data_IF_910940479635
#
_entry.id   IF_910940479635
#
_cell.length_a   1.000
_cell.length_b   1.000
_cell.length_c   1.000
_cell.angle_alpha   90.00
_cell.angle_beta   90.00
_cell.angle_gamma   90.00
#
_symmetry.space_group_name_H-M   'P 1'
#
loop_
_entity.id
_entity.type
_entity.pdbx_description
1 polymer ?
#
# COMPACT_ATOMS: atom_id res chain seq x y z
N UNK A 1 16.78 -66.54 -12.14
CA UNK A 1 16.25 -65.64 -13.29
C UNK A 1 16.05 -63.97 -12.47
N UNK A 2 16.89 -63.18 -12.94
CA UNK A 2 17.01 -61.96 -12.16
C UNK A 2 15.57 -60.81 -12.48
N UNK A 3 14.51 -61.09 -11.87
CA UNK A 3 13.69 -60.07 -12.07
C UNK A 3 14.04 -58.31 -12.55
N UNK A 4 15.26 -58.16 -12.04
CA UNK A 4 15.84 -56.87 -12.03
C UNK A 4 16.04 -56.44 -13.84
N UNK A 5 16.53 -57.86 -14.18
CA UNK A 5 17.01 -57.52 -15.27
C UNK A 5 15.51 -58.04 -16.67
N UNK A 6 14.72 -58.56 -15.87
CA UNK A 6 13.56 -58.60 -16.68
C UNK A 6 12.93 -57.10 -16.99
N UNK A 7 12.25 -56.60 -15.59
CA UNK A 7 12.26 -55.14 -15.87
C UNK A 7 12.89 -54.52 -16.68
N UNK A 8 14.13 -54.14 -16.79
CA UNK A 8 14.78 -53.20 -17.36
C UNK A 8 14.78 -53.51 -18.96
N UNK A 9 14.71 -54.71 -19.39
CA UNK A 9 14.52 -55.04 -20.90
C UNK A 9 12.65 -54.97 -21.40
N UNK A 10 12.20 -54.49 -20.27
CA UNK A 10 10.85 -54.45 -20.57
C UNK A 10 10.51 -52.87 -20.91
N UNK A 11 11.54 -51.93 -19.81
CA UNK A 11 11.26 -50.79 -19.86
C UNK A 11 12.06 -50.07 -21.39
N UNK A 12 13.01 -51.21 -21.82
CA UNK A 12 13.98 -50.87 -22.99
C UNK A 12 13.39 -51.06 -24.69
N UNK A 13 12.11 -52.10 -24.45
CA UNK A 13 11.65 -52.80 -25.44
C UNK A 13 10.21 -51.47 -25.93
N UNK A 14 9.52 -50.44 -24.72
CA UNK A 14 8.55 -49.80 -24.68
C UNK A 14 9.43 -48.28 -24.74
N UNK A 15 10.35 -47.73 -25.37
CA UNK A 15 10.94 -46.31 -25.02
C UNK A 15 10.19 -45.01 -25.50
N UNK A 16 9.32 -45.03 -25.61
CA UNK A 16 8.24 -44.09 -25.61
C UNK A 16 7.21 -44.05 -24.48
N UNK A 17 6.53 -45.26 -24.48
CA UNK A 17 5.86 -45.25 -23.45
C UNK A 17 6.87 -44.88 -21.81
N UNK A 18 7.61 -45.66 -21.76
CA UNK A 18 9.08 -45.48 -20.50
C UNK A 18 9.09 -44.04 -20.64
N UNK A 19 9.33 -43.18 -21.41
CA UNK A 19 9.93 -41.61 -21.38
C UNK A 19 8.55 -41.22 -21.00
N UNK A 20 7.28 -40.77 -21.54
CA UNK A 20 5.94 -40.34 -21.20
C UNK A 20 5.92 -40.79 -19.72
N UNK A 21 6.00 -42.45 -19.17
CA UNK A 21 5.54 -42.24 -17.75
C UNK A 21 6.46 -41.71 -16.93
N UNK A 22 7.66 -41.59 -17.17
CA UNK A 22 9.06 -40.61 -16.77
C UNK A 22 9.03 -39.45 -16.37
N UNK A 23 8.41 -38.76 -17.27
CA UNK A 23 8.47 -37.70 -17.56
C UNK A 23 7.20 -37.14 -16.83
N UNK A 24 6.03 -37.62 -17.19
CA UNK A 24 5.46 -37.95 -15.65
C UNK A 24 5.04 -37.40 -14.44
N UNK A 25 6.11 -38.59 -13.97
CA UNK A 25 6.61 -38.84 -12.56
C UNK A 25 7.21 -37.90 -12.79
N UNK A 26 8.05 -37.23 -12.88
CA UNK A 26 8.96 -35.78 -13.19
C UNK A 26 8.89 -35.09 -13.03
N UNK A 27 7.60 -34.53 -13.92
CA UNK A 27 6.86 -33.62 -13.30
C UNK A 27 5.85 -33.66 -12.16
N UNK A 28 5.57 -34.03 -11.69
CA UNK A 28 4.52 -34.41 -10.29
C UNK A 28 5.73 -33.85 -9.13
N UNK A 29 6.95 -35.06 -9.38
CA UNK A 29 8.04 -34.62 -8.03
C UNK A 29 8.27 -32.82 -8.40
N UNK A 30 8.82 -32.53 -9.28
CA UNK A 30 9.79 -31.66 -9.61
C UNK A 30 8.28 -30.47 -9.22
N UNK A 31 6.82 -30.66 -9.89
CA UNK A 31 6.52 -28.91 -9.33
C UNK A 31 5.98 -29.60 -7.96
N UNK A 32 6.09 -30.48 -7.31
CA UNK A 32 5.88 -30.39 -5.35
C UNK A 32 7.46 -29.74 -4.84
N UNK A 33 8.18 -30.48 -5.37
CA UNK A 33 9.46 -30.11 -5.10
C UNK A 33 9.20 -28.07 -5.17
N UNK A 34 9.57 -27.67 -6.51
CA UNK A 34 9.43 -26.36 -6.93
C UNK A 34 8.13 -25.62 -5.54
N UNK A 35 7.24 -26.26 -5.59
CA UNK A 35 5.86 -25.73 -4.62
C UNK A 35 6.94 -25.33 -3.19
N UNK A 36 7.52 -26.05 -2.64
CA UNK A 36 8.10 -26.19 -1.29
C UNK A 36 9.29 -25.42 -1.53
N UNK A 37 10.29 -25.66 -2.29
CA UNK A 37 11.08 -24.21 -2.64
C UNK A 37 10.65 -22.81 -2.44
N UNK A 38 9.59 -22.28 -3.49
CA UNK A 38 8.85 -21.26 -3.56
C UNK A 38 8.64 -20.84 -1.85
N UNK A 39 8.00 -21.82 -0.79
CA UNK A 39 6.82 -21.57 0.23
C UNK A 39 8.58 -20.81 0.95
N UNK A 40 9.71 -21.71 0.75
CA UNK A 40 10.42 -21.83 1.98
C UNK A 40 10.96 -20.49 1.19
N UNK A 41 11.48 -20.13 0.04
CA UNK A 41 12.14 -19.08 -0.22
C UNK A 41 11.55 -17.57 0.25
N UNK A 42 10.20 -17.47 0.03
CA UNK A 42 8.93 -16.28 0.26
C UNK A 42 9.38 -16.21 1.88
N UNK A 43 9.08 -17.35 2.96
CA UNK A 43 9.11 -16.93 4.06
C UNK A 43 10.91 -16.49 4.52
N UNK A 44 11.78 -16.95 4.24
CA UNK A 44 12.77 -16.95 4.30
C UNK A 44 13.07 -15.21 4.26
N UNK A 45 12.24 -14.76 2.68
CA UNK A 45 12.41 -13.27 2.41
C UNK A 45 11.98 -12.21 3.43
N UNK A 46 10.99 -12.61 3.58
CA UNK A 46 9.36 -12.16 4.44
C UNK A 46 10.33 -12.06 6.04
N UNK A 47 11.01 -12.95 6.72
CA UNK A 47 11.71 -13.16 7.95
C UNK A 47 12.35 -12.33 8.15
N UNK A 48 13.28 -12.33 6.87
CA UNK A 48 14.40 -11.86 7.06
C UNK A 48 14.50 -10.66 6.28
N UNK A 49 13.39 -9.63 5.97
CA UNK A 49 13.45 -8.22 6.01
C UNK A 49 12.68 -7.69 7.37
N UNK A 50 11.80 -8.29 8.05
CA UNK A 50 11.53 -7.72 9.27
C UNK A 50 12.50 -8.04 10.47
N UNK A 51 13.48 -8.59 10.20
CA UNK A 51 14.69 -9.07 11.45
C UNK A 51 14.88 -8.10 11.85
N UNK A 52 15.11 -7.98 13.38
CA UNK A 52 15.97 -6.89 13.94
C UNK A 52 14.65 -5.70 14.16
N UNK A 53 13.37 -5.50 13.82
CA UNK A 53 12.43 -4.72 13.73
C UNK A 53 11.50 -5.13 14.61
N UNK A 54 11.60 -4.21 16.35
CA UNK A 54 10.33 -4.59 17.05
C UNK A 54 9.24 -3.70 17.00
N UNK A 55 9.25 -2.48 15.86
CA UNK A 55 8.18 -1.48 16.32
C UNK A 55 8.28 -0.55 15.26
N UNK A 56 7.11 -0.58 14.48
CA UNK A 56 7.03 0.06 13.58
C UNK A 56 6.40 1.40 14.50
N UNK A 57 6.08 2.96 14.24
CA UNK A 57 5.47 3.76 14.54
C UNK A 57 5.67 4.57 13.30
N UNK A 58 3.98 5.09 13.26
CA UNK A 58 3.24 5.72 11.89
C UNK A 58 2.38 6.19 12.41
N UNK A 59 2.04 7.65 11.22
CA UNK A 59 0.60 8.23 11.90
C UNK A 59 -0.56 7.05 11.78
N UNK A 60 -1.77 7.58 12.05
CA UNK A 60 -2.74 6.57 12.63
C UNK A 60 -3.70 6.14 11.28
N UNK A 61 -3.41 4.74 11.15
CA UNK A 61 -3.95 3.99 10.09
C UNK A 61 -4.13 2.58 10.20
N UNK A 62 -3.85 2.04 9.06
CA UNK A 62 -4.12 -0.13 9.33
C UNK A 62 -2.75 -0.13 9.72
N UNK A 63 -2.57 -1.22 10.84
CA UNK A 63 -1.42 -1.50 11.28
C UNK A 63 -0.53 -2.60 10.27
N UNK A 64 -1.50 -3.34 9.15
CA UNK A 64 -1.25 -3.73 7.92
C UNK A 64 -0.49 -2.87 6.66
N UNK A 65 -1.03 -1.88 6.81
CA UNK A 65 -0.75 -1.05 6.18
C UNK A 65 0.43 -0.59 6.01
N UNK A 66 0.67 0.01 7.50
CA UNK A 66 2.18 0.54 8.01
C UNK A 66 2.89 -0.48 8.20
N UNK A 67 3.12 -1.96 8.32
CA UNK A 67 4.34 -2.94 7.68
C UNK A 67 4.41 -3.06 6.50
N UNK A 68 3.40 -3.46 5.44
CA UNK A 68 3.57 -3.06 3.93
C UNK A 68 4.33 -1.70 3.37
N UNK A 69 3.85 -0.59 3.95
CA UNK A 69 4.69 0.57 3.56
C UNK A 69 5.86 0.45 3.80
N UNK A 70 6.52 -0.10 5.54
CA UNK A 70 7.78 0.57 5.77
C UNK A 70 8.84 -0.49 5.80
N UNK A 71 8.38 -1.40 5.84
CA UNK A 71 9.18 -2.48 5.95
C UNK A 71 9.20 -3.59 4.37
N UNK A 72 7.96 -3.62 3.80
CA UNK A 72 8.26 -4.27 2.62
C UNK A 72 7.94 -3.53 1.71
N UNK A 73 7.45 -1.95 1.82
CA UNK A 73 7.78 -1.12 0.71
C UNK A 73 6.57 -1.20 -0.68
N UNK A 74 5.75 -1.67 -0.29
CA UNK A 74 4.48 -2.65 -1.16
C UNK A 74 2.91 -1.63 -1.46
N UNK A 75 2.91 -0.65 -0.10
CA UNK A 75 1.90 -0.13 0.00
C UNK A 75 2.38 1.35 0.04
N UNK A 76 1.25 2.21 0.13
CA UNK A 76 1.23 3.69 0.72
C UNK A 76 1.40 4.01 1.65
N UNK A 77 2.24 4.91 2.31
CA UNK A 77 2.42 4.93 4.05
C UNK A 77 1.14 5.74 4.32
N UNK A 78 0.43 5.50 5.79
CA UNK A 78 -0.25 5.84 6.34
C UNK A 78 -0.71 7.61 7.17
N UNK A 79 0.80 8.25 6.37
CA UNK A 79 0.42 9.95 6.54
C UNK A 79 1.70 9.89 7.52
N UNK A 80 2.12 11.07 7.82
CA UNK A 80 3.01 11.99 8.20
C UNK A 80 2.84 11.60 9.81
N UNK A 81 3.97 11.73 10.75
CA UNK A 81 3.98 12.00 12.12
C UNK A 81 4.39 13.22 12.19
N UNK A 82 4.46 14.20 13.11
CA UNK A 82 4.57 15.17 13.47
C UNK A 82 6.61 14.94 13.73
N UNK A 83 7.29 15.91 13.41
CA UNK A 83 8.72 15.51 14.08
C UNK A 83 9.15 15.72 15.38
N UNK A 84 8.28 16.84 15.98
CA UNK A 84 8.45 16.77 17.22
C UNK A 84 8.12 15.40 18.30
N UNK A 85 6.88 14.81 17.61
CA UNK A 85 6.45 13.36 17.97
C UNK A 85 7.06 12.79 17.94
N UNK A 86 7.52 12.35 17.15
CA UNK A 86 8.83 11.21 16.29
C UNK A 86 10.21 11.34 17.32
N UNK A 87 11.07 12.74 17.87
CA UNK A 87 11.61 12.80 18.59
C UNK A 87 11.40 12.56 20.52
N UNK A 88 10.29 12.23 20.50
CA UNK A 88 9.85 12.15 21.97
C UNK A 88 9.83 10.79 22.09
N UNK A 89 9.56 9.73 21.19
CA UNK A 89 9.46 8.45 20.89
C UNK A 89 11.04 7.94 20.88
N UNK A 90 11.63 8.68 20.20
CA UNK A 90 13.28 8.37 19.61
C UNK A 90 14.06 8.68 21.13
N UNK A 91 13.54 9.21 22.19
CA UNK A 91 14.30 9.98 23.46
C UNK A 91 14.10 8.63 24.23
N UNK A 92 12.87 7.82 24.06
CA UNK A 92 12.96 6.57 25.43
C UNK A 92 13.80 5.58 25.50
N UNK A 93 14.25 5.63 26.86
CA UNK A 93 15.28 4.88 27.37
C UNK A 93 15.22 3.40 27.21
N UNK A 94 13.97 2.66 26.46
CA UNK A 94 13.72 1.27 25.87
C UNK A 94 14.17 1.02 24.84
N UNK A 95 14.22 2.08 23.94
CA UNK A 95 14.69 2.32 22.45
C UNK A 95 16.23 2.31 22.41
N UNK A 96 16.69 1.51 22.08
CA UNK A 96 18.23 1.11 21.47
C UNK A 96 18.64 2.03 20.19
N UNK A 97 17.83 1.76 19.14
CA UNK A 97 18.04 2.17 17.44
C UNK A 97 16.61 2.89 17.08
N UNK A 98 16.72 3.85 16.94
CA UNK A 98 15.59 4.48 16.17
C UNK A 98 15.78 5.17 14.83
N UNK A 99 15.56 4.03 13.79
CA UNK A 99 15.76 4.38 12.07
C UNK A 99 14.28 5.26 11.85
N UNK A 100 14.67 6.52 11.15
CA UNK A 100 13.71 7.59 10.46
C UNK A 100 13.48 7.37 9.33
N UNK A 101 12.17 6.97 8.64
CA UNK A 101 11.74 6.49 7.34
C UNK A 101 10.52 7.75 6.64
N UNK A 102 10.87 8.18 5.87
CA UNK A 102 9.99 9.18 5.08
C UNK A 102 9.88 8.38 3.30
N UNK A 103 8.66 8.64 2.81
CA UNK A 103 8.24 8.19 1.73
C UNK A 103 7.32 8.82 1.33
N UNK A 104 7.24 9.21 0.00
CA UNK A 104 6.98 10.17 -0.97
C UNK A 104 6.80 9.69 -2.33
N UNK A 105 8.03 9.81 -2.64
CA UNK A 105 8.28 9.56 -4.51
C UNK A 105 9.39 8.37 -4.64
N UNK A 106 8.91 7.88 -6.09
CA UNK A 106 9.54 7.06 -7.02
C UNK A 106 10.23 7.59 -7.87
N UNK A 107 10.98 6.57 -8.70
CA UNK A 107 11.54 6.78 -9.78
C UNK A 107 11.30 5.52 -10.68
N UNK A 108 10.71 5.93 -12.23
CA UNK A 108 10.89 4.78 -12.57
C UNK A 108 10.07 2.99 -11.68
N UNK A 109 8.91 3.20 -10.90
CA UNK A 109 8.44 2.27 -10.14
C UNK A 109 9.20 1.80 -8.59
N UNK A 110 10.40 2.09 -8.72
CA UNK A 110 11.40 2.22 -7.63
C UNK A 110 11.35 3.28 -6.42
N UNK A 111 10.99 2.79 -5.42
CA UNK A 111 10.44 3.80 -4.37
C UNK A 111 11.90 4.67 -3.82
N UNK A 112 11.43 5.78 -4.00
CA UNK A 112 12.77 6.42 -2.89
C UNK A 112 12.34 6.96 -1.30
N UNK A 113 13.46 6.46 -1.02
CA UNK A 113 13.63 6.33 0.76
C UNK A 113 14.26 7.36 1.18
N UNK A 114 13.80 8.24 1.96
CA UNK A 114 14.30 9.34 2.93
C UNK A 114 14.67 8.45 4.20
N UNK A 115 15.73 7.97 4.38
CA UNK A 115 16.52 7.34 5.81
C UNK A 115 17.66 8.06 6.33
N UNK A 116 18.69 7.33 7.23
CA UNK A 116 19.80 7.60 7.66
C UNK A 116 20.80 6.55 7.26
N UNK A 117 21.99 6.60 7.41
CA UNK A 117 22.98 5.75 7.02
C UNK A 117 22.59 4.04 8.09
N UNK A 118 21.90 4.25 9.35
CA UNK A 118 21.34 3.54 10.17
C UNK A 118 20.78 2.25 9.76
N UNK A 119 20.15 2.77 8.36
CA UNK A 119 18.95 1.89 7.60
C UNK A 119 19.80 1.07 6.76
N UNK A 120 21.21 1.31 6.27
CA UNK A 120 22.02 0.80 5.82
C UNK A 120 22.44 -0.51 6.35
N UNK A 121 22.82 -0.34 7.56
CA UNK A 121 23.59 -0.69 8.61
C UNK A 121 22.93 -1.83 9.25
N UNK A 122 21.33 -1.79 9.36
CA UNK A 122 20.50 -2.56 10.03
C UNK A 122 20.09 -3.56 9.24
N UNK A 123 20.15 -3.65 7.65
CA UNK A 123 20.12 -4.54 6.77
C UNK A 123 21.54 -4.97 6.37
N UNK A 124 22.41 -4.76 6.97
CA UNK A 124 24.10 -5.30 6.85
C UNK A 124 24.85 -4.90 5.85
N UNK A 125 23.57 -3.89 4.74
CA UNK A 125 24.54 -3.87 3.26
C UNK A 125 25.87 -3.05 3.45
N UNK A 126 26.80 -3.05 2.27
CA UNK A 126 27.64 -3.03 1.96
C UNK A 126 27.68 -2.29 0.51
N UNK A 127 28.71 -1.20 0.66
CA UNK A 127 28.50 -0.34 -0.85
C UNK A 127 29.82 -1.26 -1.72
N UNK A 128 29.08 -1.59 -2.92
CA UNK A 128 29.62 -2.19 -3.99
C UNK A 128 30.36 -1.18 -5.06
N UNK A 129 29.83 -0.05 -5.39
CA UNK A 129 30.57 1.37 -5.99
C UNK A 129 30.36 2.55 -5.20
N UNK A 130 31.16 3.49 -5.31
CA UNK A 130 31.00 4.46 -4.50
C UNK A 130 31.24 5.24 -3.57
N UNK A 131 29.87 5.83 -2.79
CA UNK A 131 30.11 6.01 -1.22
C UNK A 131 29.07 6.02 -0.49
N UNK A 132 28.21 6.38 0.65
CA UNK A 132 26.94 6.28 1.14
C UNK A 132 26.80 7.83 0.64
N UNK A 133 25.65 7.99 1.15
CA UNK A 133 25.02 9.27 0.85
C UNK A 133 25.28 9.99 2.32
N UNK A 134 25.65 11.76 1.92
CA UNK A 134 26.35 12.83 2.93
C UNK A 134 25.44 13.55 3.03
N UNK A 135 25.21 14.07 1.67
CA UNK A 135 24.64 15.29 1.55
C UNK A 135 23.19 15.34 0.65
N UNK A 136 22.83 16.44 0.82
CA UNK A 136 20.95 16.24 0.79
C UNK A 136 21.28 16.04 -1.14
N UNK A 137 19.82 15.52 -1.94
CA UNK A 137 19.64 14.47 -3.54
C UNK A 137 20.62 13.74 -3.70
N UNK A 138 21.49 13.80 -2.33
CA UNK A 138 22.05 12.23 -2.81
C UNK A 138 21.84 11.12 -3.09
N UNK A 139 22.11 10.22 -3.66
CA UNK A 139 21.25 8.86 -3.36
C UNK A 139 22.03 7.66 -3.45
N UNK A 140 21.89 6.71 -2.46
CA UNK A 140 22.39 5.39 -2.83
C UNK A 140 21.59 4.21 -3.35
N UNK A 141 21.58 3.36 -3.97
CA UNK A 141 21.12 2.58 -5.07
C UNK A 141 21.21 1.62 -4.87
N UNK A 142 19.90 0.43 -4.41
CA UNK A 142 19.80 -0.76 -4.46
C UNK A 142 20.53 -1.97 -5.79
N UNK A 143 20.82 -2.61 -5.32
CA UNK A 143 21.69 -3.48 -6.42
C UNK A 143 20.31 -4.08 -7.81
N UNK A 144 19.29 -4.00 -7.47
CA UNK A 144 18.12 -4.86 -8.91
C UNK A 144 17.80 -3.21 -9.38
N UNK A 145 17.60 -2.24 -8.52
CA UNK A 145 17.49 -0.99 -8.79
C UNK A 145 18.25 -0.32 -10.44
N UNK A 146 19.83 -0.88 -9.43
CA UNK A 146 21.22 -0.21 -10.11
C UNK A 146 20.97 -0.71 -11.94
N UNK A 147 20.60 -1.98 -11.69
CA UNK A 147 20.79 -2.88 -12.55
C UNK A 147 19.71 -2.86 -13.71
N UNK A 148 18.67 -2.63 -13.01
CA UNK A 148 17.13 -2.65 -14.00
C UNK A 148 16.89 -1.09 -14.50
N UNK A 149 17.47 0.10 -13.53
CA UNK A 149 17.57 1.92 -14.35
C UNK A 149 18.57 1.98 -15.57
N UNK A 150 19.28 0.84 -15.39
CA UNK A 150 21.09 0.94 -15.64
C UNK A 150 21.34 2.48 -14.90
N UNK A 151 21.33 2.34 -13.81
CA UNK A 151 22.10 3.77 -12.97
C UNK A 151 23.62 3.44 -12.99
N UNK A 152 24.18 4.36 -12.69
CA UNK A 152 25.88 4.64 -12.36
C UNK A 152 26.22 5.28 -11.43
N UNK A 153 26.88 5.32 -10.81
CA UNK A 153 27.71 6.86 -10.19
C UNK A 153 28.11 8.28 -11.02
N UNK A 154 27.14 8.93 -10.87
CA UNK A 154 27.30 10.54 -11.19
C UNK A 154 25.63 10.16 -12.43
N UNK A 155 25.06 9.01 -12.28
CA UNK A 155 23.33 9.45 -13.10
C UNK A 155 22.98 10.67 -11.91
N UNK A 156 22.36 11.32 -12.76
CA UNK A 156 20.79 12.40 -12.15
C UNK A 156 19.97 11.51 -12.96
N UNK A 157 18.45 12.06 -11.77
CA UNK A 157 17.17 11.79 -12.41
C UNK A 157 16.24 12.78 -11.30
N UNK A 158 15.09 12.36 -12.35
CA UNK A 158 13.89 13.44 -11.10
C UNK A 158 12.73 12.19 -10.93
N UNK A 159 12.70 12.69 -9.58
CA UNK A 159 11.86 11.71 -8.13
C UNK A 159 10.06 12.07 -8.88
N UNK A 160 9.33 10.93 -9.10
CA UNK A 160 7.56 11.49 -9.05
C UNK A 160 6.82 10.86 -8.18
N UNK A 161 5.50 11.50 -7.72
CA UNK A 161 5.18 11.43 -6.68
C UNK A 161 4.49 9.71 -6.85
N UNK A 162 3.97 9.02 -5.63
CA UNK A 162 3.91 7.86 -5.53
C UNK A 162 4.73 6.61 -6.33
N UNK A 163 4.03 5.89 -6.75
CA UNK A 163 4.91 4.38 -7.08
C UNK A 163 4.34 4.17 -8.50
N UNK A 164 3.23 5.35 -9.20
CA UNK A 164 3.05 5.05 -10.72
C UNK A 164 4.14 5.57 -11.57
N UNK A 165 4.51 4.96 -12.73
CA UNK A 165 5.37 4.83 -13.48
C UNK A 165 4.84 5.66 -14.18
N UNK A 166 3.63 6.30 -14.74
CA UNK A 166 2.97 7.16 -16.21
C UNK A 166 1.88 7.66 -15.14
N UNK A 167 2.42 9.20 -14.91
CA UNK A 167 1.39 10.27 -14.75
C UNK A 167 1.73 10.77 -13.31
N UNK A 168 2.39 10.13 -12.29
CA UNK A 168 2.48 10.67 -11.19
C UNK A 168 3.56 12.54 -11.79
N UNK A 169 2.90 13.51 -10.82
CA UNK A 169 3.77 14.70 -10.50
C UNK A 169 5.42 14.37 -10.24
N UNK A 170 6.05 14.73 -11.76
CA UNK A 170 7.49 14.77 -11.33
C UNK A 170 7.85 16.04 -11.15
N UNK A 171 8.71 15.86 -9.94
CA UNK A 171 9.62 16.97 -9.29
C UNK A 171 10.56 17.37 -10.61
N UNK A 172 10.55 18.00 -11.55
CA UNK A 172 11.42 18.85 -11.87
C UNK A 172 12.63 19.76 -11.65
N UNK A 173 12.33 19.96 -10.53
CA UNK A 173 12.86 21.33 -10.14
C UNK A 173 14.23 21.01 -9.02
N UNK A 174 14.50 19.49 -9.08
CA UNK A 174 15.76 19.03 -8.26
C UNK A 174 15.97 17.76 -8.59
N UNK A 175 17.37 17.77 -9.18
CA UNK A 175 17.85 15.90 -9.78
C UNK A 175 18.62 15.66 -8.71
N UNK A 176 18.01 14.20 -8.40
CA UNK A 176 19.02 13.15 -7.25
C UNK A 176 20.14 12.77 -8.43
N UNK A 177 21.36 12.45 -7.45
CA UNK A 177 22.40 12.44 -8.44
C UNK A 177 23.07 11.16 -7.48
N UNK A 178 23.29 9.87 -7.70
CA UNK A 178 23.63 8.50 -7.44
C UNK A 178 24.89 8.63 -6.92
N UNK A 179 25.23 8.40 -5.81
CA UNK A 179 26.74 8.76 -5.29
C UNK A 179 27.22 6.98 -4.92
N UNK A 180 26.47 6.21 -4.61
CA UNK A 180 26.64 4.64 -4.46
C UNK A 180 26.13 4.02 -5.20
N UNK A 181 26.49 2.32 -5.28
CA UNK A 181 25.59 1.42 -5.08
C UNK A 181 25.80 0.74 -4.51
N UNK A 182 24.47 -0.06 -4.17
CA UNK A 182 25.00 -1.57 -2.67
C UNK A 182 25.06 -2.66 -3.62
N UNK A 183 25.67 -3.49 -2.65
CA UNK A 183 25.94 -4.81 -3.39
C UNK A 183 24.70 -5.49 -2.46
N UNK A 184 24.33 -6.59 -3.50
CA UNK A 184 23.41 -7.41 -3.54
C UNK A 184 22.72 -8.24 -2.03
N UNK A 185 22.05 -7.72 -1.77
CA UNK A 185 21.93 -8.49 -0.13
C UNK A 185 20.53 -9.52 -0.29
N UNK A 186 20.09 -9.47 -1.52
CA UNK A 186 18.90 -10.39 -1.81
C UNK A 186 17.26 -9.69 -1.11
N UNK A 187 17.23 -8.59 -0.26
CA UNK A 187 16.40 -7.89 0.85
C UNK A 187 16.14 -6.93 -0.33
N UNK A 188 14.64 -6.41 0.99
CA UNK A 188 13.85 -5.49 0.07
C UNK A 188 14.68 -4.08 -0.24
N UNK A 189 15.97 -4.11 0.36
CA UNK A 189 17.30 -2.89 -0.09
C UNK A 189 17.35 -2.96 -1.48
N UNK A 190 17.55 -3.95 -2.09
CA UNK A 190 18.38 -3.91 -3.27
C UNK A 190 17.20 -3.40 -4.64
N UNK A 191 15.85 -3.07 -3.78
CA UNK A 191 14.59 -2.67 -4.80
C UNK A 191 14.81 -0.98 -4.12
N UNK A 192 15.44 -0.77 -3.33
CA UNK A 192 15.29 0.99 -2.92
C UNK A 192 16.16 1.64 -3.87
N UNK A 193 15.63 3.25 -3.70
CA UNK A 193 16.47 4.13 -3.64
C UNK A 193 16.57 4.78 -2.43
N UNK A 194 17.82 4.61 -1.98
CA UNK A 194 17.96 5.86 -0.75
C UNK A 194 18.62 7.15 -0.54
N UNK A 195 18.06 7.93 0.63
CA UNK A 195 18.47 9.51 0.25
C UNK A 195 18.14 9.82 1.98
N UNK A 196 18.63 10.77 1.97
CA UNK A 196 18.54 11.45 3.50
C UNK A 196 16.71 12.17 3.97
N UNK A 197 16.64 12.16 5.13
CA UNK A 197 15.10 12.34 5.10
C UNK A 197 14.84 13.76 5.16
N UNK A 198 16.01 14.88 5.06
CA UNK A 198 16.05 16.32 4.78
C UNK A 198 16.15 16.42 3.40
N UNK A 199 16.34 15.46 2.22
CA UNK A 199 15.98 15.65 0.86
C UNK A 199 14.47 15.54 0.82
N UNK A 200 14.01 14.47 1.54
CA UNK A 200 12.67 14.20 1.14
C UNK A 200 12.05 15.50 1.56
N UNK A 201 11.82 16.14 2.62
CA UNK A 201 11.23 17.12 2.97
C UNK A 201 11.70 18.75 2.34
N UNK A 202 13.36 18.58 1.53
CA UNK A 202 13.55 19.64 0.88
C UNK A 202 12.52 19.72 -0.82
N UNK A 203 12.47 18.52 -1.13
CA UNK A 203 11.14 18.23 -1.94
C UNK A 203 9.71 18.82 -2.20
N UNK A 204 9.45 18.88 -0.89
CA UNK A 204 8.26 18.77 -0.62
C UNK A 204 8.08 20.71 0.29
N UNK A 205 8.85 21.26 0.69
CA UNK A 205 8.73 22.90 1.43
C UNK A 205 8.04 23.10 0.38
N UNK A 206 8.14 23.71 -1.14
CA UNK A 206 7.61 24.31 -1.68
C UNK A 206 6.09 24.16 -2.33
N UNK A 207 5.58 22.79 -1.56
CA UNK A 207 4.19 22.17 -1.63
C UNK A 207 3.48 22.60 -0.47
N UNK A 208 3.73 23.04 0.21
CA UNK A 208 3.12 23.43 2.07
C UNK A 208 2.16 24.35 2.34
N UNK A 209 1.97 24.94 1.38
CA UNK A 209 1.64 26.36 1.50
C UNK A 209 -0.27 26.71 0.78
N UNK A 210 -0.91 25.42 0.81
CA UNK A 210 -1.96 25.14 -0.36
C UNK A 210 -2.99 24.26 0.29
N UNK A 211 -2.82 23.87 1.17
CA UNK A 211 -3.84 22.82 1.74
C UNK A 211 -4.92 23.08 2.89
N UNK A 212 -5.08 24.90 2.45
CA UNK A 212 -6.25 24.96 3.17
C UNK A 212 -7.52 25.73 2.48
N UNK A 213 -8.19 24.62 1.65
CA UNK A 213 -9.37 24.68 0.99
C UNK A 213 -10.16 24.51 2.17
N UNK A 214 -10.95 25.93 3.11
CA UNK A 214 -11.71 25.71 3.94
C UNK A 214 -12.85 25.35 3.02
N UNK A 215 -13.69 24.65 2.78
CA UNK A 215 -15.06 24.51 2.20
C UNK A 215 -16.04 25.39 3.41
N UNK A 216 -15.97 26.81 2.89
CA UNK A 216 -17.53 27.32 3.25
C UNK A 216 -18.59 27.47 2.23
N UNK A 217 -19.47 26.84 2.57
CA UNK A 217 -20.35 26.31 1.61
C UNK A 217 -21.40 27.89 1.64
N UNK A 218 -20.98 28.95 0.62
CA UNK A 218 -21.59 29.92 0.20
C UNK A 218 -22.78 29.50 -0.42
N UNK A 219 -23.82 29.24 -0.35
CA UNK A 219 -25.47 29.32 -0.91
C UNK A 219 -25.65 31.24 -1.99
N UNK A 220 -25.06 30.18 -3.38
CA UNK A 220 -25.63 31.23 -4.33
C UNK A 220 -27.05 30.73 -4.68
N UNK A 221 -28.04 31.76 -4.53
CA UNK A 221 -29.43 32.04 -4.99
C UNK A 221 -29.04 32.95 -6.13
N UNK A 222 -29.70 32.01 -7.29
CA UNK A 222 -29.96 32.44 -8.55
C UNK A 222 -31.39 32.65 -8.87
N UNK A 223 -32.15 33.96 -8.85
CA UNK A 223 -32.93 34.08 -9.25
C UNK A 223 -33.15 34.07 -10.48
N UNK A 224 -34.20 32.98 -11.64
CA UNK A 224 -33.90 33.69 -12.79
C UNK A 224 -36.11 34.03 -12.35
N UNK A 225 -36.36 35.08 -13.13
CA UNK A 225 -37.28 36.12 -13.99
C UNK A 225 -38.02 35.29 -15.14
N UNK A 226 -39.17 35.04 -14.87
CA UNK A 226 -39.98 34.99 -15.92
C UNK A 226 -41.62 34.92 -15.57
N UNK A 227 -42.21 36.10 -16.11
CA UNK A 227 -43.54 36.10 -15.32
C UNK A 227 -44.69 35.45 -16.04
N UNK A 228 -45.40 35.01 -15.47
CA UNK A 228 -47.06 35.12 -16.01
C UNK A 228 -48.03 35.57 -14.96
N UNK A 229 -49.31 36.11 -15.59
CA UNK A 229 -49.85 36.77 -14.41
C UNK A 229 -51.21 36.53 -14.12
N UNK A 230 -51.31 36.83 -13.08
CA UNK A 230 -53.05 37.32 -12.35
C UNK A 230 -53.98 36.37 -12.24
N UNK A 231 -53.97 36.14 -10.70
CA UNK A 231 -55.71 36.64 -10.64
C UNK A 231 -55.76 37.40 -8.96
N UNK A 232 -56.19 38.23 -8.65
CA UNK A 232 -57.24 38.90 -8.38
C UNK A 232 -58.07 38.10 -6.79
N UNK A 233 -57.66 38.37 -5.33
CA UNK A 233 -58.91 39.39 -4.77
C UNK A 233 -58.52 39.69 -3.08
N UNK A 234 -58.54 41.12 -3.06
CA UNK A 234 -58.99 41.20 -1.57
C UNK A 234 -60.50 40.73 -0.89
N UNK A 235 -59.97 41.09 -0.03
CA UNK A 235 -60.55 42.25 1.24
C UNK A 235 -60.96 41.93 2.51
N UNK A 236 -60.73 42.03 3.48
CA UNK A 236 -61.38 42.50 4.88
C UNK A 236 -60.89 41.46 5.91
N UNK A 237 -60.58 42.18 6.79
CA UNK A 237 -61.21 42.33 8.37
C UNK A 237 -61.52 41.49 9.44
N UNK A 238 -60.16 41.67 10.87
CA UNK A 238 -60.79 41.81 12.16
C UNK A 238 -61.14 40.57 12.99
N UNK A 239 -60.26 40.72 13.94
CA UNK A 239 -60.81 40.45 15.18
C UNK A 239 -61.37 39.07 15.89
N UNK A 240 -60.56 38.54 17.21
CA UNK A 240 -60.92 38.06 18.15
C UNK A 240 -61.32 36.63 18.48
N UNK A 241 -60.31 36.10 19.67
CA UNK A 241 -60.84 35.54 20.54
C UNK A 241 -61.87 34.12 20.62
N UNK A 242 -62.05 33.25 20.54
CA UNK A 242 -62.48 32.48 21.67
C UNK A 242 -62.15 31.26 22.46
N UNK A 243 -61.37 30.80 22.55
CA UNK A 243 -61.80 29.36 23.58
C UNK A 243 -62.93 28.54 23.07
N UNK A 244 -62.21 27.12 23.56
CA UNK A 244 -62.70 26.46 24.30
C UNK A 244 -62.28 24.67 23.87
N UNK A 245 -61.65 24.09 24.98
CA UNK A 245 -61.99 22.55 25.84
C UNK A 245 -62.17 21.49 24.82
N UNK A 246 -61.35 20.62 24.49
CA UNK A 246 -61.54 18.91 25.28
C UNK A 246 -62.36 18.44 24.80
N UNK A 247 -61.82 17.21 24.01
CA UNK A 247 -62.33 15.95 24.16
C UNK A 247 -60.85 14.88 24.21
N UNK A 248 -61.06 14.40 25.21
CA UNK A 248 -60.49 12.53 25.43
C UNK A 248 -61.52 11.45 24.87
N UNK A 249 -61.02 10.62 24.19
CA UNK A 249 -61.50 9.02 24.09
C UNK A 249 -60.36 8.16 22.67
N UNK A 250 -59.89 7.33 23.73
CA UNK A 250 -59.26 6.53 23.41
C UNK A 250 -59.85 5.23 22.45
N UNK A 251 -59.31 4.06 21.96
CA UNK A 251 -59.42 2.24 22.04
C UNK A 251 -60.50 2.18 20.57
N UNK A 252 -60.21 1.46 20.08
CA UNK A 252 -60.33 -0.21 20.21
C UNK A 252 -59.97 -0.70 18.10
N UNK A 253 -59.44 -2.10 18.72
CA UNK A 253 -58.87 -2.51 17.97
C UNK A 253 -59.88 -3.62 16.14
N UNK A 254 -59.22 -3.89 15.41
CA UNK A 254 -60.01 -5.05 14.95
C UNK A 254 -58.82 -5.93 13.58
N UNK A 255 -58.26 -6.95 13.82
CA UNK A 255 -58.29 -8.17 12.92
C UNK A 255 -57.64 -8.12 11.86
N UNK A 256 -56.83 -8.86 11.67
CA UNK A 256 -56.45 -9.88 10.97
C UNK A 256 -56.79 -10.40 9.87
N UNK A 257 -55.66 -11.00 8.88
CA UNK A 257 -55.87 -12.43 8.08
C UNK A 257 -54.56 -12.81 7.65
N UNK A 258 -54.52 -14.36 8.00
CA UNK A 258 -53.63 -14.91 7.83
C UNK A 258 -53.90 -15.80 6.47
N UNK A 259 -52.97 -16.17 5.35
CA UNK A 259 -52.90 -17.37 5.30
C UNK A 259 -51.62 -18.15 4.99
N UNK A 260 -51.51 -19.35 5.38
CA UNK A 260 -50.64 -20.19 5.22
C UNK A 260 -50.63 -21.59 4.40
N UNK A 261 -49.44 -22.05 3.50
CA UNK A 261 -49.61 -22.78 2.69
C UNK A 261 -48.40 -24.21 2.15
N UNK A 262 -47.95 -24.92 3.03
CA UNK A 262 -47.11 -26.20 3.47
C UNK A 262 -45.82 -26.10 2.16
N UNK A 263 -44.91 -26.51 2.41
CA UNK A 263 -44.57 -27.94 3.07
C UNK A 263 -44.81 -29.25 2.02
N UNK A 264 -43.91 -29.17 1.51
CA UNK A 264 -43.01 -31.10 1.79
C UNK A 264 -41.48 -31.34 1.92
N UNK A 265 -40.66 -32.38 2.51
CA UNK A 265 -39.81 -33.20 2.62
C UNK A 265 -39.83 -34.33 1.57
N UNK A 266 -38.54 -35.38 1.11
CA UNK A 266 -38.02 -36.34 1.01
C UNK A 266 -38.28 -37.13 -0.50
N UNK A 267 -37.34 -38.20 -1.16
CA UNK A 267 -37.25 -39.08 -0.20
C UNK A 267 -35.75 -39.72 -1.46
N UNK A 268 -35.20 -40.47 -1.22
CA UNK A 268 -33.78 -41.17 -1.91
C UNK A 268 -33.95 -41.41 -3.41
N UNK A 269 -32.75 -41.34 -3.49
CA UNK A 269 -31.91 -42.87 -4.30
C UNK A 269 -30.80 -42.59 -4.56
#
# INVERSE_FOLDING_TARGET
MNLLKLSWNYLADKPFSTLLSTILVALGVSLTSILFLLNKQFQDRLYKNIEGIDLVVGAKGSPLQMILSSVYHIDAPTGNIPLKEAFVVTKNPYIEKAIPLALGDSYNGFRIVGTDSQYVAHFGAEIAEGRLVKDDLEVNVGSRAAKKLELKIGSTFYGSHGLVKEGGHVHETYAYEVVGILKETNLILDQLILTNVSTVWRMHDDHTGHDHDEEEHAGHDHGNAEEHKGHDHGDADKQDENEHAGHDHGAEEHKGHDHAGKQDENDHT
#
